data_IF_196301887084
#
_entry.id   IF_196301887084
#
_cell.length_a   1.000
_cell.length_b   1.000
_cell.length_c   1.000
_cell.angle_alpha   90.00
_cell.angle_beta   90.00
_cell.angle_gamma   90.00
#
_symmetry.space_group_name_H-M   'P 1'
#
loop_
_entity.id
_entity.type
_entity.pdbx_description
1 polymer ?
#
# COMPACT_ATOMS: atom_id res chain seq x y z
N UNK A 1 31.20 -25.43 13.61
CA UNK A 1 32.47 -25.34 12.37
C UNK A 1 31.84 -25.90 11.44
N UNK A 2 31.21 -25.32 10.28
CA UNK A 2 30.97 -25.29 8.92
C UNK A 2 30.88 -23.52 8.00
N UNK A 3 32.25 -23.01 8.06
CA UNK A 3 32.42 -21.90 7.54
C UNK A 3 32.67 -22.62 6.23
N UNK A 4 32.37 -23.18 5.28
CA UNK A 4 32.14 -23.63 3.96
C UNK A 4 31.01 -22.53 3.03
N UNK A 5 30.64 -21.67 3.37
CA UNK A 5 30.00 -20.77 2.58
C UNK A 5 30.82 -20.03 1.44
N UNK A 6 31.23 -19.80 0.31
CA UNK A 6 31.61 -18.64 -0.88
C UNK A 6 31.32 -17.55 -0.14
N UNK A 7 32.24 -16.64 0.38
CA UNK A 7 31.59 -15.42 0.67
C UNK A 7 32.01 -14.00 0.16
N UNK A 8 32.13 -14.32 -1.40
CA UNK A 8 32.87 -13.56 -2.31
C UNK A 8 32.46 -14.05 -3.85
N UNK A 9 31.47 -15.00 -3.80
CA UNK A 9 31.20 -15.65 -5.25
C UNK A 9 30.64 -14.68 -6.04
N UNK A 10 31.54 -14.30 -7.33
CA UNK A 10 31.34 -13.82 -8.61
C UNK A 10 29.87 -14.84 -9.67
N UNK A 11 29.13 -13.79 -9.93
CA UNK A 11 27.96 -14.53 -10.38
C UNK A 11 27.49 -13.88 -11.94
N UNK A 12 28.00 -14.54 -13.08
CA UNK A 12 27.50 -13.67 -14.66
C UNK A 12 25.92 -14.21 -14.72
N UNK A 13 25.04 -12.92 -14.53
CA UNK A 13 23.85 -12.80 -15.19
C UNK A 13 23.67 -12.68 -16.64
N UNK A 14 23.34 -13.76 -17.41
CA UNK A 14 22.93 -14.01 -18.77
C UNK A 14 21.60 -13.59 -19.06
N UNK A 15 20.98 -12.20 -19.82
CA UNK A 15 19.96 -12.11 -19.78
C UNK A 15 19.42 -12.76 -21.26
N UNK A 16 19.68 -13.45 -21.56
CA UNK A 16 19.17 -14.31 -22.90
C UNK A 16 19.76 -16.08 -23.37
N UNK A 17 18.89 -16.73 -21.82
CA UNK A 17 19.84 -18.08 -22.53
C UNK A 17 18.57 -18.64 -22.77
N UNK A 18 18.54 -19.80 -24.20
CA UNK A 18 18.33 -20.30 -24.63
C UNK A 18 16.82 -21.09 -24.42
N UNK A 19 17.75 -21.85 -22.41
CA UNK A 19 16.44 -22.24 -21.60
C UNK A 19 15.90 -21.48 -21.13
N UNK A 20 14.58 -22.17 -20.57
CA UNK A 20 13.27 -21.43 -20.30
C UNK A 20 13.68 -21.69 -18.35
N UNK A 21 14.68 -21.06 -17.99
CA UNK A 21 15.24 -20.24 -16.67
C UNK A 21 15.12 -19.03 -16.40
N UNK A 22 14.47 -18.51 -15.74
CA UNK A 22 14.21 -17.03 -15.55
C UNK A 22 15.67 -16.38 -15.22
N UNK A 23 16.17 -15.55 -15.27
CA UNK A 23 17.80 -15.06 -14.50
C UNK A 23 17.25 -14.18 -13.04
N UNK A 24 18.01 -14.32 -12.41
CA UNK A 24 18.00 -13.17 -11.27
C UNK A 24 18.34 -12.02 -11.34
N UNK A 25 17.78 -11.22 -11.10
CA UNK A 25 17.65 -9.45 -11.45
C UNK A 25 18.60 -9.04 -10.40
N UNK A 26 19.84 -8.10 -11.27
CA UNK A 26 20.96 -7.77 -10.87
C UNK A 26 20.79 -6.49 -9.72
N UNK A 27 20.06 -6.10 -9.51
CA UNK A 27 19.44 -4.73 -8.86
C UNK A 27 19.26 -4.64 -7.59
N UNK A 28 18.78 -6.50 -7.11
CA UNK A 28 18.64 -6.35 -5.68
C UNK A 28 19.96 -6.74 -4.79
N UNK A 29 19.81 -6.57 -3.30
CA UNK A 29 20.31 -6.46 -2.78
C UNK A 29 20.76 -7.75 -1.55
N UNK A 30 19.52 -8.10 -2.06
CA UNK A 30 19.43 -9.90 -0.86
C UNK A 30 18.78 -11.03 -2.05
N UNK A 31 19.01 -12.17 -2.01
CA UNK A 31 17.98 -12.71 -2.40
C UNK A 31 17.79 -13.89 -1.37
N UNK A 32 16.37 -14.27 -1.25
CA UNK A 32 15.84 -15.27 -0.37
C UNK A 32 15.09 -16.45 -1.37
N UNK A 33 15.93 -17.72 -1.44
CA UNK A 33 15.70 -18.78 -2.64
C UNK A 33 15.05 -19.69 -2.10
N UNK A 34 13.88 -20.10 -2.34
CA UNK A 34 13.40 -21.43 -1.99
C UNK A 34 13.58 -22.31 -2.72
N UNK A 35 13.34 -23.90 -2.04
CA UNK A 35 13.80 -24.96 -2.67
C UNK A 35 12.65 -25.86 -2.08
N UNK A 36 11.74 -26.57 -3.13
CA UNK A 36 11.27 -27.49 -3.02
C UNK A 36 11.22 -28.68 -2.94
N UNK A 37 12.34 -28.72 -3.44
CA UNK A 37 12.98 -30.13 -4.09
C UNK A 37 12.85 -30.37 -5.66
N UNK A 38 12.08 -29.87 -6.14
CA UNK A 38 11.52 -29.91 -7.75
C UNK A 38 12.26 -28.92 -8.55
N UNK A 39 12.82 -29.34 -9.83
CA UNK A 39 12.99 -28.31 -10.74
C UNK A 39 12.33 -28.14 -11.70
N UNK A 40 12.31 -26.77 -12.35
CA UNK A 40 11.19 -26.05 -13.46
C UNK A 40 9.85 -25.80 -12.53
N UNK A 41 9.80 -26.44 -11.75
CA UNK A 41 8.27 -26.18 -10.57
C UNK A 41 8.23 -24.72 -10.27
N UNK A 42 6.83 -23.96 -10.45
CA UNK A 42 6.32 -22.96 -9.72
C UNK A 42 5.54 -23.66 -8.27
N UNK A 43 6.36 -22.74 -7.21
CA UNK A 43 6.06 -22.87 -5.83
C UNK A 43 4.09 -22.69 -6.11
N UNK A 44 3.66 -24.25 -5.85
CA UNK A 44 1.90 -23.70 -5.43
C UNK A 44 1.65 -22.55 -4.31
N UNK A 45 2.49 -23.02 -3.52
CA UNK A 45 2.05 -21.86 -2.17
C UNK A 45 2.48 -20.52 -2.09
N UNK A 46 1.93 -19.37 -1.79
CA UNK A 46 2.75 -18.41 -1.19
C UNK A 46 3.51 -18.27 -0.25
N UNK A 47 4.79 -18.72 -0.38
CA UNK A 47 5.44 -18.70 0.84
C UNK A 47 5.91 -16.89 1.65
N UNK A 48 5.48 -15.93 0.33
CA UNK A 48 5.69 -14.39 0.83
C UNK A 48 4.46 -13.93 1.35
N UNK A 49 3.46 -14.33 1.27
CA UNK A 49 2.02 -14.06 2.29
C UNK A 49 2.30 -14.45 3.58
N UNK A 50 3.20 -15.53 4.00
CA UNK A 50 3.54 -16.07 5.46
C UNK A 50 4.71 -15.07 6.02
N UNK A 51 5.62 -14.90 4.98
CA UNK A 51 6.60 -13.85 5.52
C UNK A 51 6.27 -12.57 5.64
N UNK A 52 5.50 -11.90 5.13
CA UNK A 52 5.13 -10.49 4.73
C UNK A 52 4.31 -10.58 6.35
N UNK A 53 3.40 -11.57 6.51
CA UNK A 53 2.67 -11.50 7.55
C UNK A 53 3.34 -11.49 9.12
N UNK A 54 4.58 -12.52 9.22
CA UNK A 54 5.50 -12.20 10.53
C UNK A 54 6.12 -10.94 10.09
N UNK A 55 6.54 -10.04 9.39
CA UNK A 55 7.32 -9.01 9.76
C UNK A 55 6.42 -8.08 9.87
N UNK A 56 5.10 -7.83 9.43
CA UNK A 56 4.39 -7.20 10.19
C UNK A 56 3.74 -7.01 11.29
N UNK A 57 4.15 -8.76 11.69
CA UNK A 57 3.55 -8.89 13.68
C UNK A 57 4.67 -8.49 14.03
N UNK A 58 5.80 -8.52 13.48
CA UNK A 58 6.88 -8.19 14.68
C UNK A 58 7.34 -6.93 14.72
N UNK A 59 6.99 -5.97 13.79
CA UNK A 59 7.62 -4.78 13.69
C UNK A 59 6.76 -3.83 13.46
N UNK A 60 5.11 -4.30 13.40
CA UNK A 60 3.92 -3.54 13.72
C UNK A 60 4.03 -2.36 12.23
N UNK A 61 4.35 -3.18 11.09
CA UNK A 61 4.26 -2.10 9.93
C UNK A 61 2.89 -2.73 9.01
N UNK A 62 2.77 -1.35 8.29
CA UNK A 62 1.49 -1.44 7.38
C UNK A 62 2.23 -2.23 5.95
N UNK A 63 1.31 -3.02 5.83
CA UNK A 63 2.03 -3.87 4.25
C UNK A 63 0.84 -3.63 3.01
N UNK A 64 1.59 -3.30 2.14
CA UNK A 64 0.51 -2.92 0.85
C UNK A 64 1.20 -4.23 -0.27
N UNK A 65 0.33 -4.60 -1.41
CA UNK A 65 0.87 -5.12 -2.66
C UNK A 65 0.17 -3.99 -3.98
N UNK A 66 1.43 -4.22 -4.90
CA UNK A 66 1.36 -3.02 -5.83
C UNK A 66 1.19 -3.97 -7.05
N UNK A 67 0.11 -3.86 -8.05
CA UNK A 67 0.14 -4.70 -9.15
C UNK A 67 0.29 -3.92 -10.06
N UNK A 68 1.77 -4.29 -11.15
CA UNK A 68 1.94 -3.51 -12.24
C UNK A 68 1.93 -4.40 -13.31
N UNK A 69 0.96 -4.20 -14.27
CA UNK A 69 0.56 -5.30 -14.94
C UNK A 69 0.07 -6.74 -14.82
N UNK A 70 1.18 -7.45 -14.58
CA UNK A 70 0.50 -8.62 -14.52
C UNK A 70 -0.17 -10.20 -14.83
N UNK A 71 0.15 -11.02 -14.81
CA UNK A 71 -1.03 -12.34 -15.67
C UNK A 71 -2.29 -12.85 -15.20
N UNK A 72 -2.55 -13.49 -15.40
CA UNK A 72 -3.72 -14.60 -14.67
C UNK A 72 -2.85 -14.98 -13.11
N UNK A 73 -1.85 -15.57 -13.12
CA UNK A 73 -0.89 -16.38 -11.97
C UNK A 73 -1.22 -15.68 -11.38
N UNK A 74 -0.93 -14.30 -11.16
CA UNK A 74 -1.12 -12.53 -10.73
C UNK A 74 -2.66 -12.93 -9.69
N UNK A 75 -3.59 -13.02 -10.12
CA UNK A 75 -4.75 -13.02 -9.38
C UNK A 75 -4.99 -13.78 -8.02
N UNK A 76 -3.81 -15.12 -7.85
CA UNK A 76 -3.65 -15.66 -6.82
C UNK A 76 -3.18 -14.91 -5.60
N UNK A 77 -2.05 -14.32 -6.29
CA UNK A 77 -1.00 -13.38 -5.33
C UNK A 77 -1.97 -12.32 -4.56
N UNK A 78 -3.02 -11.95 -5.90
CA UNK A 78 -4.08 -10.84 -4.88
C UNK A 78 -5.38 -11.43 -4.18
N UNK A 79 -5.42 -12.81 -4.52
CA UNK A 79 -6.53 -13.49 -3.57
C UNK A 79 -6.02 -13.57 -2.44
N UNK A 80 -4.67 -14.08 -2.03
CA UNK A 80 -4.21 -14.45 -0.86
C UNK A 80 -3.62 -13.10 0.00
N UNK A 81 -3.35 -11.92 -0.98
CA UNK A 81 -3.30 -10.69 0.14
C UNK A 81 -4.78 -10.30 0.52
N UNK A 82 -6.39 -10.49 -0.22
CA UNK A 82 -7.03 -9.71 0.37
C UNK A 82 -7.57 -10.87 1.21
N UNK A 83 -7.35 -12.40 1.25
CA UNK A 83 -7.83 -13.33 2.34
C UNK A 83 -6.88 -12.89 3.77
N UNK A 84 -5.78 -12.10 3.68
CA UNK A 84 -4.81 -12.08 4.81
C UNK A 84 -5.10 -10.50 4.68
N UNK A 85 -6.79 -9.80 4.57
CA UNK A 85 -7.24 -8.71 4.63
C UNK A 85 -5.86 -7.58 4.29
N UNK A 86 -4.39 -7.75 3.07
CA UNK A 86 -3.90 -7.01 3.02
C UNK A 86 -4.22 -5.54 1.94
N UNK A 87 -4.04 -4.86 2.00
CA UNK A 87 -4.62 -3.66 0.88
C UNK A 87 -3.86 -3.65 -0.28
N UNK A 88 -4.57 -4.05 -1.26
CA UNK A 88 -3.97 -4.14 -3.10
C UNK A 88 -4.02 -2.76 -3.48
N UNK A 89 -3.53 -2.75 -4.51
CA UNK A 89 -3.06 -1.39 -5.05
C UNK A 89 -2.73 -1.84 -6.64
N UNK A 90 -3.46 -1.53 -7.60
CA UNK A 90 -3.70 -1.54 -9.07
C UNK A 90 -3.45 -0.15 -9.49
N UNK A 91 -2.04 -0.50 -10.12
CA UNK A 91 -1.86 0.70 -11.43
C UNK A 91 -2.24 0.76 -12.55
N UNK A 92 -3.50 1.14 -12.68
CA UNK A 92 -4.02 1.27 -13.62
C UNK A 92 -3.46 2.17 -14.84
N UNK A 93 -3.77 1.61 -15.94
CA UNK A 93 -2.83 2.20 -17.39
C UNK A 93 -1.37 1.54 -17.35
N UNK A 94 -0.94 0.61 -16.11
CA UNK A 94 -0.09 -0.20 -16.47
C UNK A 94 0.49 -1.19 -17.71
N UNK A 95 -1.32 -2.26 -17.84
CA UNK A 95 -1.19 -3.04 -18.99
C UNK A 95 -1.92 -3.94 -18.11
N UNK A 96 -2.05 -5.08 -19.29
CA UNK A 96 -2.80 -6.60 -18.82
C UNK A 96 -3.42 -6.57 -17.82
N UNK A 97 -3.20 -7.64 -16.96
CA UNK A 97 -3.76 -7.84 -15.64
C UNK A 97 -4.92 -6.40 -15.01
N UNK A 98 -3.38 -5.22 -14.69
CA UNK A 98 -4.16 -4.38 -13.89
C UNK A 98 -5.28 -3.46 -14.86
N UNK A 99 -5.07 -3.26 -16.07
CA UNK A 99 -6.02 -2.95 -16.66
C UNK A 99 -7.22 -2.92 -16.71
N UNK A 100 -7.43 -4.61 -17.07
CA UNK A 100 -8.82 -5.54 -16.76
C UNK A 100 -8.82 -5.70 -15.38
N UNK A 101 -8.42 -5.38 -14.39
CA UNK A 101 -9.37 -5.16 -13.00
C UNK A 101 -9.25 -3.36 -12.43
N UNK A 102 -8.66 -2.44 -12.96
CA UNK A 102 -8.36 -1.02 -12.99
C UNK A 102 -10.03 -0.77 -13.78
N UNK A 103 -10.29 -0.88 -15.22
CA UNK A 103 -11.55 -0.91 -15.93
C UNK A 103 -12.33 -1.22 -14.59
N UNK A 104 -12.95 -2.63 -14.28
CA UNK A 104 -13.92 -3.17 -13.43
C UNK A 104 -13.65 -2.11 -12.36
N UNK A 105 -12.87 -1.76 -11.31
CA UNK A 105 -13.21 -1.10 -10.35
C UNK A 105 -13.83 0.52 -10.58
N UNK A 106 -13.29 0.89 -11.56
CA UNK A 106 -14.13 2.42 -11.83
C UNK A 106 -15.38 2.26 -12.27
N UNK A 107 -15.69 1.06 -13.47
CA UNK A 107 -17.19 0.95 -13.62
C UNK A 107 -17.81 0.47 -12.42
N UNK A 108 -17.85 -0.35 -11.30
CA UNK A 108 -18.52 -0.92 -10.41
C UNK A 108 -18.36 0.10 -9.22
N UNK A 109 -17.08 0.70 -8.93
CA UNK A 109 -17.02 1.66 -8.28
C UNK A 109 -17.15 0.76 -6.34
N UNK A 110 -17.34 1.48 -5.65
CA UNK A 110 -17.07 0.53 -4.26
C UNK A 110 -18.17 -0.26 -3.60
N UNK A 111 -19.18 -0.10 -4.53
CA UNK A 111 -20.95 -0.84 -3.92
C UNK A 111 -20.99 -1.68 -5.24
N UNK A 112 -20.66 -1.69 -5.94
CA UNK A 112 -20.95 -3.05 -7.24
C UNK A 112 -20.41 -4.32 -7.29
N UNK A 113 -21.05 -5.03 -7.87
CA UNK A 113 -20.75 -6.22 -8.27
C UNK A 113 -20.22 -6.48 -9.81
N UNK A 114 -19.18 -7.34 -10.03
CA UNK A 114 -18.53 -7.95 -11.18
C UNK A 114 -19.68 -9.13 -11.95
N UNK A 115 -19.68 -8.45 -12.98
CA UNK A 115 -20.86 -9.45 -13.81
C UNK A 115 -19.98 -10.63 -14.97
N UNK A 116 -19.99 -11.58 -15.35
CA UNK A 116 -19.62 -12.39 -15.93
C UNK A 116 -18.84 -12.24 -17.19
N UNK A 117 -20.09 -11.50 -17.79
CA UNK A 117 -20.39 -10.44 -19.12
C UNK A 117 -19.16 -9.60 -19.17
N UNK A 118 -19.17 -8.60 -18.17
CA UNK A 118 -18.52 -7.67 -18.34
C UNK A 118 -16.81 -8.09 -17.85
N UNK A 119 -16.34 -9.24 -17.03
CA UNK A 119 -15.20 -9.69 -16.95
C UNK A 119 -15.02 -10.40 -18.57
N UNK A 120 -15.47 -10.96 -19.16
CA UNK A 120 -15.37 -11.26 -20.70
C UNK A 120 -14.98 -10.36 -21.54
N UNK A 121 -15.93 -9.19 -21.52
CA UNK A 121 -15.63 -7.82 -22.49
C UNK A 121 -14.16 -7.12 -22.15
N UNK A 122 -13.66 -7.49 -20.76
CA UNK A 122 -12.52 -7.32 -20.56
C UNK A 122 -10.97 -7.70 -21.01
N UNK A 123 -11.48 -9.18 -21.12
CA UNK A 123 -10.38 -10.48 -21.18
C UNK A 123 -10.29 -10.17 -23.12
N UNK A 124 -11.45 -9.81 -23.30
CA UNK A 124 -11.57 -9.51 -25.39
C UNK A 124 -10.81 -8.98 -25.37
N UNK A 125 -10.77 -7.19 -24.26
CA UNK A 125 -9.33 -6.14 -24.84
C UNK A 125 -8.11 -6.56 -24.36
N UNK A 126 -8.03 -7.89 -23.91
CA UNK A 126 -6.97 -8.27 -23.30
C UNK A 126 -6.45 -9.85 -23.69
N UNK A 127 -5.89 -9.84 -25.07
CA UNK A 127 -6.13 -11.63 -25.29
C UNK A 127 -4.78 -12.09 -24.23
N UNK A 128 -3.68 -11.18 -24.43
CA UNK A 128 -2.64 -12.14 -24.11
C UNK A 128 -2.48 -12.05 -21.96
N UNK A 129 -3.60 -12.05 -21.57
CA UNK A 129 -3.72 -12.28 -20.03
C UNK A 129 -3.84 -13.73 -19.58
N UNK A 130 -4.99 -14.80 -20.66
CA UNK A 130 -4.59 -15.65 -20.45
C UNK A 130 -3.66 -16.21 -21.33
N UNK A 131 -2.91 -17.34 -21.00
CA UNK A 131 -1.92 -18.03 -21.60
C UNK A 131 -2.85 -19.33 -22.14
N UNK A 132 -2.15 -19.80 -22.88
CA UNK A 132 -2.77 -20.83 -23.95
C UNK A 132 -3.50 -21.98 -23.24
N UNK A 133 -2.87 -22.49 -22.24
CA UNK A 133 -3.49 -23.68 -21.06
C UNK A 133 -4.38 -23.04 -20.19
N UNK A 134 -4.62 -22.19 -20.11
CA UNK A 134 -5.25 -21.40 -18.85
C UNK A 134 -6.52 -21.89 -19.19
N UNK A 135 -7.88 -22.06 -18.55
CA UNK A 135 -9.19 -22.22 -18.80
C UNK A 135 -9.82 -20.35 -18.45
N UNK A 136 -10.32 -20.07 -19.70
CA UNK A 136 -10.86 -18.33 -19.41
C UNK A 136 -11.79 -18.50 -18.29
N UNK A 137 -12.35 -19.27 -18.18
CA UNK A 137 -13.73 -19.69 -17.10
C UNK A 137 -13.11 -19.67 -15.54
N UNK A 138 -12.12 -20.22 -15.35
CA UNK A 138 -11.11 -20.01 -13.87
C UNK A 138 -10.80 -18.67 -14.02
N UNK A 139 -10.15 -18.33 -14.64
CA UNK A 139 -9.49 -16.93 -14.58
C UNK A 139 -11.08 -15.64 -13.99
N UNK A 140 -12.12 -16.12 -15.14
CA UNK A 140 -13.62 -15.14 -14.83
C UNK A 140 -14.16 -15.36 -13.51
N UNK A 141 -14.12 -17.10 -12.77
CA UNK A 141 -14.11 -17.10 -11.15
C UNK A 141 -13.13 -16.21 -10.72
N UNK A 142 -12.12 -16.37 -10.56
CA UNK A 142 -11.09 -15.45 -9.95
C UNK A 142 -11.00 -13.64 -9.67
N UNK A 143 -11.13 -13.26 -11.10
CA UNK A 143 -11.71 -12.09 -11.29
C UNK A 143 -12.58 -11.63 -10.20
N UNK A 144 -13.77 -12.04 -10.32
CA UNK A 144 -14.99 -11.89 -9.94
C UNK A 144 -14.74 -12.12 -8.29
N UNK A 145 -14.42 -13.26 -7.93
CA UNK A 145 -13.40 -13.34 -6.06
C UNK A 145 -12.49 -12.66 -5.81
N UNK A 146 -12.04 -11.29 -6.36
CA UNK A 146 -10.98 -10.45 -6.50
C UNK A 146 -12.37 -9.40 -5.83
N UNK A 147 -12.91 -9.17 -6.96
CA UNK A 147 -14.28 -8.04 -6.86
C UNK A 147 -15.50 -8.77 -5.51
N UNK A 148 -15.54 -9.62 -5.10
CA UNK A 148 -16.66 -9.36 -3.72
C UNK A 148 -16.44 -8.56 -2.75
N UNK A 149 -17.77 -8.25 -2.31
CA UNK A 149 -18.37 -7.37 -1.28
C UNK A 149 -17.15 -7.23 -0.01
N UNK A 150 -17.00 -8.47 0.39
CA UNK A 150 -15.41 -8.45 1.61
C UNK A 150 -14.53 -7.49 1.33
N UNK A 151 -14.04 -7.76 -0.05
CA UNK A 151 -12.60 -7.23 -0.35
C UNK A 151 -12.61 -5.85 -0.77
N UNK A 152 -13.35 -4.89 -0.64
CA UNK A 152 -14.03 -3.18 -1.61
C UNK A 152 -13.06 -2.87 -0.43
N UNK A 153 -13.09 -2.17 0.12
CA UNK A 153 -12.04 -1.69 1.43
C UNK A 153 -10.70 -1.94 0.90
N UNK A 154 -10.06 -3.04 0.43
CA UNK A 154 -8.84 -3.74 0.46
C UNK A 154 -8.73 -3.53 -1.05
N UNK A 155 -9.50 -3.04 -2.00
CA UNK A 155 -9.11 -2.67 -3.41
C UNK A 155 -9.13 -0.91 -3.81
N UNK A 156 -7.79 -0.90 -3.92
CA UNK A 156 -7.51 0.64 -4.82
C UNK A 156 -7.25 0.47 -6.35
N UNK A 157 -7.21 2.06 -6.49
CA UNK A 157 -6.34 1.89 -8.16
C UNK A 157 -5.87 3.20 -8.05
N UNK A 158 -4.70 3.65 -8.68
CA UNK A 158 -4.21 4.67 -9.31
C UNK A 158 -3.98 4.19 -10.92
N UNK A 159 -4.58 5.66 -11.39
CA UNK A 159 -4.54 5.51 -12.34
C UNK A 159 -3.47 6.81 -13.29
N UNK A 160 -2.72 6.15 -14.07
CA UNK A 160 -1.23 6.69 -14.77
C UNK A 160 -1.20 8.04 -15.28
N UNK A 161 -2.70 8.18 -15.83
CA UNK A 161 -3.03 9.52 -16.89
C UNK A 161 -4.15 10.46 -15.77
N UNK A 162 -4.20 10.23 -14.75
CA UNK A 162 -4.85 11.04 -14.09
C UNK A 162 -4.34 11.49 -12.52
N UNK A 163 -4.10 10.55 -11.56
CA UNK A 163 -3.51 10.48 -10.56
C UNK A 163 -2.40 10.95 -10.53
N UNK A 164 -1.98 12.12 -9.39
CA UNK A 164 -0.52 12.73 -9.37
C UNK A 164 -0.05 12.40 -8.33
N UNK A 165 -0.09 11.57 -7.16
CA UNK A 165 0.86 11.68 -6.26
C UNK A 165 0.07 9.93 -5.70
N UNK A 166 1.18 8.91 -5.89
CA UNK A 166 1.50 8.03 -5.64
C UNK A 166 1.14 7.78 -4.53
N UNK A 167 2.33 8.43 -3.76
CA UNK A 167 2.42 7.72 -2.24
C UNK A 167 1.13 8.32 -1.39
N UNK A 168 0.53 9.11 -1.80
CA UNK A 168 -1.22 9.67 -1.57
C UNK A 168 -1.66 8.50 -1.30
N UNK A 169 -1.76 7.81 -2.65
CA UNK A 169 -3.30 6.77 -3.17
C UNK A 169 -2.30 5.64 -2.39
N UNK A 170 -1.27 5.09 -2.50
CA UNK A 170 -0.77 4.55 -0.96
C UNK A 170 -1.32 4.37 0.01
N UNK A 171 -0.59 5.55 0.54
CA UNK A 171 -1.37 5.51 1.84
C UNK A 171 -2.79 5.78 1.72
N UNK A 172 -3.71 6.23 1.36
CA UNK A 172 -5.22 5.93 1.39
C UNK A 172 -5.43 4.74 1.02
N UNK A 173 -4.85 4.05 0.09
CA UNK A 173 -5.56 2.26 0.02
C UNK A 173 -4.65 1.50 1.73
N UNK A 174 -3.75 2.13 2.48
CA UNK A 174 -3.61 1.42 3.53
C UNK A 174 -4.96 1.86 4.38
N UNK A 175 -4.76 3.42 4.76
CA UNK A 175 -6.00 4.10 5.34
C UNK A 175 -7.26 3.27 5.61
N UNK A 176 -7.93 3.41 4.12
CA UNK A 176 -9.55 2.57 3.77
C UNK A 176 -9.76 1.40 4.59
N UNK A 177 -8.70 0.47 4.76
CA UNK A 177 -8.43 -0.81 5.49
C UNK A 177 -8.33 -0.93 6.78
N UNK A 178 -8.29 0.53 7.71
CA UNK A 178 -8.17 0.17 9.02
C UNK A 178 -9.55 1.24 9.21
N UNK A 179 -10.14 1.10 10.49
CA UNK A 179 -11.32 0.88 10.99
C UNK A 179 -11.82 1.88 12.19
N UNK A 180 -10.44 1.27 13.07
CA UNK A 180 -10.65 1.85 14.39
C UNK A 180 -9.85 2.73 14.54
N UNK A 181 -10.67 4.17 15.64
CA UNK A 181 -10.00 4.78 16.12
C UNK A 181 -8.75 4.96 16.63
N UNK A 182 -8.33 3.83 17.18
CA UNK A 182 -7.29 3.09 17.67
C UNK A 182 -5.95 3.59 16.60
N UNK A 183 -6.06 3.10 15.71
CA UNK A 183 -4.95 3.12 14.62
C UNK A 183 -5.06 4.29 14.24
N UNK A 184 -5.56 5.57 14.46
CA UNK A 184 -5.68 7.13 14.02
C UNK A 184 -4.30 7.63 14.12
N UNK A 185 -3.39 7.22 15.27
CA UNK A 185 -2.33 7.92 15.89
C UNK A 185 -0.97 7.40 15.25
N UNK A 186 -1.04 6.14 15.10
CA UNK A 186 -0.18 5.37 14.35
C UNK A 186 -0.03 6.07 13.00
N UNK A 187 -1.60 6.11 12.53
CA UNK A 187 -1.27 6.15 10.95
C UNK A 187 -1.36 7.80 10.16
N UNK A 188 -1.43 8.65 11.95
CA UNK A 188 -0.88 9.84 11.55
C UNK A 188 0.51 10.34 11.78
N UNK A 189 0.92 9.35 12.30
CA UNK A 189 2.68 9.31 12.80
C UNK A 189 3.00 8.99 11.25
N UNK A 190 2.42 7.50 10.98
CA UNK A 190 3.07 7.34 9.52
C UNK A 190 3.43 8.31 8.16
N UNK A 191 1.65 9.19 8.16
CA UNK A 191 1.85 10.09 7.03
C UNK A 191 2.40 11.42 7.23
N UNK A 192 3.07 11.72 8.72
CA UNK A 192 4.58 12.83 8.76
C UNK A 192 5.82 12.10 8.37
N UNK A 193 5.48 10.35 8.87
CA UNK A 193 7.07 10.29 8.60
C UNK A 193 6.79 9.91 6.49
N UNK A 194 5.61 9.84 5.88
CA UNK A 194 6.05 9.28 4.15
C UNK A 194 5.63 11.44 3.78
N UNK A 195 5.51 12.08 4.70
CA UNK A 195 5.07 13.61 4.18
C UNK A 195 3.81 13.58 3.52
N UNK A 196 3.06 12.92 3.78
CA UNK A 196 1.41 12.38 3.09
C UNK A 196 0.55 13.57 3.67
N UNK A 197 0.77 15.12 3.66
CA UNK A 197 -0.04 15.93 4.29
C UNK A 197 -1.45 16.16 3.90
N UNK A 198 -1.76 15.55 2.73
CA UNK A 198 -3.28 15.27 2.07
C UNK A 198 -3.88 13.79 2.83
N UNK A 199 -3.26 12.92 2.99
CA UNK A 199 -3.74 11.49 3.81
C UNK A 199 -3.87 11.68 5.68
N UNK A 200 -2.71 12.75 6.05
CA UNK A 200 -3.31 13.66 7.22
C UNK A 200 -4.52 14.29 7.45
N UNK A 201 -5.00 14.89 6.67
CA UNK A 201 -6.03 15.80 6.34
C UNK A 201 -7.16 14.99 6.32
N UNK A 202 -7.45 14.07 5.18
CA UNK A 202 -8.44 12.78 5.59
C UNK A 202 -8.57 11.87 6.88
N UNK A 203 -7.41 11.73 7.57
CA UNK A 203 -7.44 11.01 8.95
C UNK A 203 -8.33 12.16 10.01
N UNK A 204 -7.75 13.47 10.08
CA UNK A 204 -8.49 14.28 10.67
C UNK A 204 -9.73 15.02 10.58
N UNK A 205 -9.67 15.42 9.17
CA UNK A 205 -11.41 15.50 9.14
C UNK A 205 -12.39 14.15 9.05
N UNK A 206 -12.00 13.09 9.10
CA UNK A 206 -12.86 11.74 9.38
C UNK A 206 -12.82 11.65 11.37
N UNK A 207 -11.64 12.18 11.93
CA UNK A 207 -12.29 12.23 13.36
C UNK A 207 -13.17 13.52 13.56
N UNK A 208 -13.10 14.59 13.04
CA UNK A 208 -13.72 15.43 13.44
C UNK A 208 -15.43 15.17 12.95
N UNK A 209 -15.50 14.55 11.56
CA UNK A 209 -17.07 13.67 11.40
C UNK A 209 -17.63 12.92 12.70
N UNK A 210 -16.87 11.97 12.52
CA UNK A 210 -17.04 11.26 13.71
C UNK A 210 -17.47 11.63 15.11
N UNK A 211 -16.94 12.41 15.65
CA UNK A 211 -17.04 13.66 16.55
C UNK A 211 -18.33 14.24 16.51
N UNK A 212 -18.92 15.01 15.45
CA UNK A 212 -19.59 15.72 14.89
C UNK A 212 -21.33 15.67 15.16
N UNK A 213 -21.28 14.05 15.04
CA UNK A 213 -22.44 13.23 15.32
C UNK A 213 -23.37 13.40 16.79
N UNK A 214 -22.32 13.44 18.05
CA UNK A 214 -21.85 14.25 19.05
C UNK A 214 -21.70 15.40 19.31
N UNK A 215 -23.23 16.32 19.72
CA UNK A 215 -23.12 17.82 19.94
C UNK A 215 -21.89 17.80 21.19
N UNK A 216 -20.60 18.41 20.96
CA UNK A 216 -19.79 18.82 22.01
C UNK A 216 -18.61 19.32 20.84
N UNK A 217 -17.86 20.34 22.18
CA UNK A 217 -16.82 21.25 21.42
C UNK A 217 -15.49 20.00 21.17
N UNK A 218 -15.85 18.47 21.67
CA UNK A 218 -14.71 17.60 21.70
C UNK A 218 -14.01 17.67 20.18
N UNK A 219 -14.77 17.58 19.73
CA UNK A 219 -14.21 17.42 17.93
C UNK A 219 -12.77 18.51 17.80
N UNK A 220 -13.08 19.45 18.04
CA UNK A 220 -11.11 20.52 18.53
C UNK A 220 -10.69 19.90 19.64
N UNK A 221 -11.01 19.09 20.35
CA UNK A 221 -10.28 18.14 21.62
C UNK A 221 -9.52 17.04 20.84
N UNK A 222 -9.92 16.54 20.03
CA UNK A 222 -9.59 15.14 19.56
C UNK A 222 -7.86 15.72 18.72
N UNK A 223 -8.14 16.32 17.51
CA UNK A 223 -7.07 17.19 17.24
C UNK A 223 -5.84 17.91 18.23
N UNK A 224 -6.12 18.33 19.49
CA UNK A 224 -5.39 18.42 20.84
C UNK A 224 -4.85 17.34 21.13
N UNK A 225 -5.13 15.90 21.31
CA UNK A 225 -4.22 15.05 21.51
C UNK A 225 -3.28 14.81 20.84
N UNK A 226 -3.42 14.57 19.23
CA UNK A 226 -2.42 14.30 18.59
C UNK A 226 -1.67 15.68 17.85
N UNK A 227 -2.05 16.78 18.10
CA UNK A 227 -0.93 17.91 17.17
C UNK A 227 0.21 18.15 18.17
N UNK A 228 0.26 17.91 19.35
CA UNK A 228 1.78 18.55 20.14
C UNK A 228 3.23 17.94 19.37
N UNK A 229 2.35 16.14 19.44
CA UNK A 229 3.36 15.23 19.19
C UNK A 229 3.73 14.89 17.41
N UNK A 230 2.45 15.07 16.76
CA UNK A 230 3.07 15.54 15.55
C UNK A 230 3.43 16.83 14.94
N UNK A 231 3.03 17.68 15.58
CA UNK A 231 4.09 19.16 15.20
C UNK A 231 5.86 18.67 15.96
N UNK A 232 6.02 18.14 16.91
CA UNK A 232 7.32 17.72 17.28
C UNK A 232 8.17 16.99 16.21
N UNK A 233 7.33 15.92 15.81
CA UNK A 233 7.44 14.90 14.63
C UNK A 233 8.18 15.97 13.55
N UNK A 234 7.22 16.52 13.14
CA UNK A 234 7.19 17.11 11.45
C UNK A 234 8.41 18.30 11.83
N UNK A 235 8.72 18.90 12.72
CA UNK A 235 10.06 19.74 12.96
C UNK A 235 11.40 18.82 12.88
N UNK A 236 11.16 17.72 13.56
CA UNK A 236 13.06 16.86 13.75
C UNK A 236 12.86 16.30 12.63
N UNK A 237 12.06 15.26 11.74
CA UNK A 237 12.11 15.26 10.58
C UNK A 237 12.12 15.97 9.19
N UNK A 238 11.90 17.01 9.55
CA UNK A 238 12.09 18.47 8.39
C UNK A 238 10.75 18.59 7.72
N UNK A 239 9.85 18.22 7.96
CA UNK A 239 8.36 18.44 7.08
C UNK A 239 7.45 19.34 6.99
N UNK A 240 8.08 20.74 6.08
CA UNK A 240 7.63 21.79 5.65
C UNK A 240 6.27 22.51 5.86
N UNK A 241 5.62 21.44 4.90
CA UNK A 241 4.19 21.27 4.32
C UNK A 241 3.10 20.95 5.98
N UNK A 242 4.22 19.94 6.65
CA UNK A 242 2.84 19.82 8.13
C UNK A 242 3.08 20.70 8.82
N UNK A 243 4.80 21.39 9.01
CA UNK A 243 4.65 22.45 10.31
C UNK A 243 3.77 23.76 9.38
N UNK A 244 3.88 23.95 8.29
CA UNK A 244 3.03 25.32 8.01
C UNK A 244 1.50 24.82 8.03
N UNK A 245 0.97 23.84 7.79
CA UNK A 245 0.05 23.75 8.33
C UNK A 245 -0.43 23.45 9.79
N UNK A 246 -0.15 23.35 10.43
CA UNK A 246 -0.19 23.08 11.64
C UNK A 246 -0.05 24.54 12.22
N UNK A 247 0.38 25.42 11.58
CA UNK A 247 0.65 26.96 11.81
C UNK A 247 -0.80 27.26 11.45
N UNK A 248 -1.51 27.52 10.15
CA UNK A 248 -2.51 27.83 10.25
C UNK A 248 -3.75 27.54 10.62
N UNK A 249 -3.85 26.08 10.97
CA UNK A 249 -5.15 25.70 11.96
C UNK A 249 -5.06 26.01 13.17
N UNK A 250 -6.00 27.45 13.10
CA UNK A 250 -6.22 28.12 14.61
C UNK A 250 -6.07 27.86 16.00
N UNK A 251 -4.70 27.51 16.27
CA UNK A 251 -4.21 26.92 17.44
C UNK A 251 -3.20 27.96 18.23
N UNK A 252 -2.97 28.49 19.16
CA UNK A 252 -2.11 29.78 19.04
C UNK A 252 -0.75 28.66 19.52
N UNK A 253 0.31 29.08 18.90
CA UNK A 253 1.33 28.25 18.64
C UNK A 253 2.01 28.27 19.98
N UNK A 254 1.77 29.43 20.73
CA UNK A 254 2.23 30.02 21.85
C UNK A 254 1.70 28.92 22.89
N UNK A 255 0.66 27.89 23.29
CA UNK A 255 -0.27 27.35 24.02
C UNK A 255 0.65 25.86 23.77
N UNK A 256 1.61 25.11 22.83
CA UNK A 256 1.87 24.10 22.52
C UNK A 256 3.42 23.98 23.30
N UNK A 257 3.04 23.20 24.21
CA UNK A 257 4.66 23.53 25.01
C UNK A 257 5.52 22.91 24.24
N UNK A 258 5.31 22.24 23.18
CA UNK A 258 6.31 21.14 22.13
C UNK A 258 6.75 22.99 21.70
N UNK A 259 6.38 23.67 20.86
CA UNK A 259 7.17 24.98 20.64
C UNK A 259 7.86 25.87 21.34
N UNK A 260 7.60 25.86 22.77
CA UNK A 260 7.93 26.23 23.48
C UNK A 260 9.49 25.44 24.04
N UNK A 261 9.01 24.31 23.99
CA UNK A 261 10.68 23.28 23.99
C UNK A 261 11.37 23.12 23.01
N UNK A 262 10.68 23.38 22.12
CA UNK A 262 11.76 23.54 20.59
C UNK A 262 12.39 24.78 20.45
N UNK A 263 12.15 25.95 20.93
CA UNK A 263 12.60 27.49 21.00
C UNK A 263 13.76 27.19 22.04
N UNK A 264 13.69 26.55 23.04
CA UNK A 264 14.95 26.34 23.85
C UNK A 264 15.73 24.98 23.72
N UNK A 265 15.87 24.79 22.57
CA UNK A 265 16.61 23.91 22.18
C UNK A 265 17.31 24.14 20.90
N UNK A 266 17.55 25.46 21.18
CA UNK A 266 19.08 26.34 20.89
C UNK A 266 19.26 26.24 19.13
N UNK A 267 18.00 25.75 18.75
CA UNK A 267 18.68 25.90 16.71
C UNK A 267 18.36 27.31 16.38
N UNK A 268 17.80 28.47 16.55
CA UNK A 268 17.54 29.71 16.32
C UNK A 268 18.68 30.32 17.56
N UNK A 269 19.95 30.54 17.38
CA UNK A 269 20.81 31.06 17.83
C UNK A 269 21.43 32.32 16.58
N UNK A 270 20.43 33.36 16.07
CA UNK A 270 20.92 34.09 14.99
C UNK A 270 22.20 34.44 14.95
N UNK A 271 22.75 34.46 13.96
CA UNK A 271 23.88 35.05 13.46
C UNK A 271 23.54 35.79 11.83
#
# INVERSE_FOLDING_TARGET
ALSNGLTDSQHTVTFWSENEINSLDKYHTHFLLLDDGRLNHYLSDDPRSKFVETICNQTQCYAITIIVEGGSNTLEVIRNDLYAKRPVLIIHGSGRLANVLGNLLEKVGKTGTVTKNEVKQQLDLCPTLCCCDQNEEQVIEMIQAVFAPKYRRYLSAFRVDRDVNLTNTIFRAVFDTQNDEEDYEKLLELAVSWNCLDGAHDILERIKASKVSSSNPIAQHAVRKYYPSLFEKALKENRPLFVDYFFRQYYSPLETTAFVNYRNTGYFDSK
#
